data_IF_117935182621
#
_entry.id   IF_117935182621
#
_cell.length_a   1.000
_cell.length_b   1.000
_cell.length_c   1.000
_cell.angle_alpha   90.00
_cell.angle_beta   90.00
_cell.angle_gamma   90.00
#
_symmetry.space_group_name_H-M   'P 1'
#
loop_
_entity.id
_entity.type
_entity.pdbx_description
1 polymer ?
#
# COMPACT_ATOMS: atom_id res chain seq x y z
N UNK A 1 53.37 5.44 -52.39
CA UNK A 1 51.77 5.21 -52.42
C UNK A 1 51.74 4.57 -50.39
N UNK A 2 50.73 5.42 -50.04
CA UNK A 2 50.89 5.43 -48.71
C UNK A 2 48.94 5.22 -48.71
N UNK A 3 49.13 3.58 -47.70
CA UNK A 3 47.70 3.68 -47.15
C UNK A 3 47.40 3.95 -45.94
N UNK A 4 45.80 4.68 -46.18
CA UNK A 4 45.32 5.28 -44.78
C UNK A 4 44.63 4.23 -44.56
N UNK A 5 44.49 3.65 -43.56
CA UNK A 5 43.47 2.67 -42.55
C UNK A 5 42.66 3.37 -41.91
N UNK A 6 41.39 3.86 -42.68
CA UNK A 6 40.41 4.31 -41.91
C UNK A 6 39.85 3.23 -40.69
N UNK A 7 39.91 3.49 -39.42
CA UNK A 7 39.06 3.09 -38.23
C UNK A 7 38.13 3.05 -38.41
N UNK A 8 36.92 1.95 -38.37
CA UNK A 8 35.54 2.47 -38.55
C UNK A 8 35.26 2.16 -37.06
N UNK A 9 35.12 2.89 -35.99
CA UNK A 9 34.63 2.22 -34.85
C UNK A 9 32.82 2.14 -34.55
N UNK A 10 32.87 0.65 -34.56
CA UNK A 10 31.55 0.05 -34.43
C UNK A 10 30.77 0.18 -33.10
N UNK A 11 30.36 1.70 -32.83
CA UNK A 11 29.35 1.84 -31.23
C UNK A 11 27.95 0.54 -31.05
N UNK A 12 28.58 -0.29 -30.19
CA UNK A 12 27.16 -1.42 -29.83
C UNK A 12 26.49 -0.35 -29.05
N UNK A 13 25.48 -0.06 -29.40
CA UNK A 13 24.59 0.62 -28.61
C UNK A 13 23.81 -0.92 -28.11
N UNK A 14 24.12 -1.04 -26.58
CA UNK A 14 23.18 -1.95 -25.65
C UNK A 14 22.04 -1.90 -25.05
N UNK A 15 21.33 -1.46 -25.81
CA UNK A 15 20.13 -1.56 -25.22
C UNK A 15 19.44 -1.75 -24.05
N UNK A 16 19.47 -1.26 -23.15
CA UNK A 16 18.79 -1.68 -21.77
C UNK A 16 17.20 -2.02 -21.59
N UNK A 17 17.13 -3.21 -22.34
CA UNK A 17 15.18 -3.66 -22.14
C UNK A 17 14.90 -3.69 -20.71
N UNK A 18 14.62 -1.89 -20.26
CA UNK A 18 13.96 -2.59 -18.79
C UNK A 18 12.79 -3.64 -18.58
N UNK A 19 12.83 -4.71 -18.75
CA UNK A 19 11.73 -5.48 -18.30
C UNK A 19 10.58 -4.92 -17.29
N UNK A 20 9.76 -4.40 -17.96
CA UNK A 20 8.55 -4.29 -16.56
C UNK A 20 8.29 -5.90 -16.32
N UNK A 21 8.26 -6.12 -15.60
CA UNK A 21 8.15 -7.28 -14.59
C UNK A 21 7.25 -6.37 -13.21
N UNK A 22 5.43 -6.95 -13.14
CA UNK A 22 4.83 -6.81 -12.11
C UNK A 22 5.69 -7.26 -10.89
N UNK A 23 5.00 -7.10 -9.97
CA UNK A 23 5.40 -7.34 -8.45
C UNK A 23 5.33 -8.91 -8.71
N UNK A 24 6.15 -9.34 -7.70
CA UNK A 24 6.46 -10.75 -7.14
C UNK A 24 4.86 -11.46 -6.97
N UNK A 25 4.33 -10.66 -5.80
CA UNK A 25 3.08 -10.85 -5.19
C UNK A 25 1.84 -9.97 -5.86
N UNK A 26 1.96 -8.36 -6.75
CA UNK A 26 1.32 -7.76 -6.86
C UNK A 26 1.09 -7.68 -8.58
N UNK A 27 0.12 -7.80 -9.27
CA UNK A 27 0.51 -7.91 -10.58
C UNK A 27 0.66 -6.74 -11.59
N UNK A 28 -0.44 -5.27 -10.25
CA UNK A 28 -0.39 -4.07 -11.11
C UNK A 28 0.48 -2.99 -10.56
N UNK A 29 1.30 -3.57 -9.78
CA UNK A 29 2.60 -2.83 -9.00
C UNK A 29 3.72 -3.24 -8.69
N UNK A 30 4.74 -2.00 -9.22
CA UNK A 30 5.87 -2.61 -9.02
C UNK A 30 6.42 -2.04 -7.50
N UNK A 31 7.59 -2.40 -6.72
CA UNK A 31 8.31 -1.64 -5.88
C UNK A 31 8.98 -0.39 -6.82
N UNK A 32 9.00 1.36 -6.59
CA UNK A 32 9.60 2.14 -6.92
C UNK A 32 8.63 2.75 -7.97
N UNK A 33 7.66 1.91 -8.36
CA UNK A 33 6.48 3.03 -9.15
C UNK A 33 5.57 4.27 -7.79
N UNK A 34 5.08 5.34 -9.29
CA UNK A 34 4.21 5.84 -8.11
C UNK A 34 2.87 5.48 -7.47
N UNK A 35 3.32 6.10 -6.03
CA UNK A 35 1.98 5.48 -5.23
C UNK A 35 0.39 6.20 -5.91
N UNK A 36 -0.51 5.00 -6.08
CA UNK A 36 -1.69 5.99 -6.79
C UNK A 36 -2.20 7.16 -5.55
N UNK A 37 -2.54 8.01 -6.12
CA UNK A 37 -3.04 9.38 -5.85
C UNK A 37 -4.55 9.54 -5.01
N UNK A 38 -4.93 9.85 -3.74
CA UNK A 38 -6.76 9.19 -3.80
C UNK A 38 -6.81 11.31 -3.07
N UNK A 39 -8.21 11.55 -3.43
CA UNK A 39 -8.51 12.89 -3.25
C UNK A 39 -10.22 12.44 -2.27
N UNK A 40 -9.74 13.85 -1.34
CA UNK A 40 -11.58 13.64 -1.23
C UNK A 40 -12.20 12.28 -0.30
N UNK A 41 -11.19 11.27 0.02
CA UNK A 41 -11.98 10.06 0.63
C UNK A 41 -12.54 10.59 2.27
N UNK A 42 -13.86 10.39 2.72
CA UNK A 42 -15.00 10.21 4.03
C UNK A 42 -13.45 9.41 4.75
N UNK A 43 -13.15 9.60 5.78
CA UNK A 43 -12.96 9.71 7.06
C UNK A 43 -14.45 9.77 8.42
N UNK A 44 -13.61 8.81 9.51
CA UNK A 44 -14.55 7.82 10.35
C UNK A 44 -14.53 9.55 11.35
N UNK A 45 -13.72 10.50 11.38
CA UNK A 45 -13.68 11.67 12.11
C UNK A 45 -14.61 12.81 11.18
N UNK A 46 -15.01 12.20 9.85
CA UNK A 46 -16.28 13.10 9.48
C UNK A 46 -15.32 14.34 8.60
N UNK A 47 -14.30 14.33 8.32
CA UNK A 47 -13.88 15.15 7.14
C UNK A 47 -13.19 14.43 5.89
N UNK A 48 -12.77 15.20 5.09
CA UNK A 48 -12.17 14.59 4.03
C UNK A 48 -10.72 14.92 3.84
N UNK A 49 -10.02 13.60 3.29
CA UNK A 49 -8.82 13.06 3.33
C UNK A 49 -7.98 13.16 2.20
N UNK A 50 -6.74 13.30 1.58
CA UNK A 50 -6.59 13.31 0.39
C UNK A 50 -4.45 12.76 0.97
N UNK A 51 -4.24 12.28 -0.46
CA UNK A 51 -2.68 12.08 -0.31
C UNK A 51 -1.62 13.57 -0.01
N UNK A 52 -1.76 14.12 -0.83
CA UNK A 52 -1.21 15.63 -1.12
C UNK A 52 -1.37 16.47 0.67
N UNK A 53 -2.68 16.03 1.52
CA UNK A 53 -2.64 16.68 3.17
C UNK A 53 -1.32 15.58 3.31
N UNK A 54 -0.44 14.64 3.01
CA UNK A 54 0.31 14.12 3.76
C UNK A 54 1.77 14.67 2.78
N UNK A 55 2.00 15.46 2.34
CA UNK A 55 3.23 16.15 1.50
C UNK A 55 4.54 16.58 2.78
N UNK A 56 4.35 17.07 3.74
CA UNK A 56 5.25 16.82 4.85
C UNK A 56 5.96 15.31 5.51
N UNK A 57 4.96 14.46 4.89
CA UNK A 57 5.35 13.16 6.02
C UNK A 57 6.61 12.80 5.73
N UNK A 58 7.61 12.10 6.09
CA UNK A 58 8.71 10.92 5.45
C UNK A 58 8.59 9.77 4.60
N UNK A 59 7.73 9.47 4.97
CA UNK A 59 6.65 8.03 4.53
C UNK A 59 5.59 8.04 5.12
N UNK A 60 4.64 7.28 4.27
CA UNK A 60 3.62 7.27 4.24
C UNK A 60 2.96 5.71 4.38
N UNK A 61 2.67 5.06 5.38
CA UNK A 61 1.99 3.44 5.18
C UNK A 61 0.19 3.57 5.20
N UNK A 62 0.03 3.23 4.15
CA UNK A 62 -0.97 2.84 3.68
C UNK A 62 -1.77 1.32 3.66
N UNK A 63 -2.53 1.23 4.33
CA UNK A 63 -3.38 -0.15 4.73
C UNK A 63 -5.05 -0.25 4.30
N UNK A 64 -4.74 -1.15 3.57
CA UNK A 64 -6.08 -2.03 3.04
C UNK A 64 -6.91 -2.56 3.95
N UNK A 65 -8.01 -2.45 4.89
CA UNK A 65 -8.40 -3.44 6.14
C UNK A 65 -9.99 -3.08 6.02
N UNK A 66 -10.71 -3.51 6.53
CA UNK A 66 -12.20 -3.47 7.01
C UNK A 66 -12.79 -4.32 8.62
N UNK A 67 -13.65 -3.89 8.68
CA UNK A 67 -14.10 -4.44 10.19
C UNK A 67 -14.50 -6.18 9.66
N UNK A 68 -14.82 -6.68 8.94
CA UNK A 68 -15.50 -7.65 8.63
C UNK A 68 -14.63 -8.85 8.15
N UNK A 69 -13.05 -8.56 7.97
CA UNK A 69 -12.34 -9.96 7.63
C UNK A 69 -11.47 -10.31 9.03
N UNK A 70 -11.53 -11.42 9.58
CA UNK A 70 -10.86 -11.81 10.55
C UNK A 70 -9.20 -11.60 11.00
N UNK A 71 -9.17 -12.05 10.04
CA UNK A 71 -7.73 -11.04 9.68
C UNK A 71 -7.04 -10.13 10.21
N UNK A 72 -8.07 -9.18 9.65
CA UNK A 72 -8.28 -7.32 9.76
C UNK A 72 -8.53 -6.98 11.46
N UNK A 73 -9.55 -7.70 11.63
CA UNK A 73 -9.80 -7.42 13.26
C UNK A 73 -8.44 -8.53 13.85
N UNK A 74 -8.06 -8.93 14.01
CA UNK A 74 -6.50 -9.90 14.48
C UNK A 74 -5.40 -8.56 14.67
N UNK A 75 -4.92 -7.61 13.05
CA UNK A 75 -4.28 -7.01 12.47
C UNK A 75 -4.61 -5.67 13.65
N UNK A 76 -5.52 -5.10 14.36
CA UNK A 76 -6.29 -4.06 14.77
C UNK A 76 -4.99 -3.28 15.68
N UNK A 77 -4.93 -4.08 16.70
CA UNK A 77 -4.33 -3.65 18.50
C UNK A 77 -2.91 -3.79 17.54
N UNK A 78 -2.13 -4.32 16.18
CA UNK A 78 -0.88 -3.98 16.17
C UNK A 78 -1.14 -2.91 15.01
N UNK A 79 -1.93 -2.51 14.02
CA UNK A 79 -2.07 -1.06 13.85
C UNK A 79 -2.16 -0.03 14.79
N UNK A 80 -3.01 -0.22 15.55
CA UNK A 80 -2.79 0.77 16.82
C UNK A 80 -1.46 1.10 17.36
N UNK A 81 -0.67 0.12 17.38
CA UNK A 81 1.04 0.06 18.10
C UNK A 81 1.72 0.46 16.82
N UNK A 82 1.31 0.19 15.74
CA UNK A 82 1.93 0.23 14.41
C UNK A 82 1.94 2.54 14.09
N UNK A 83 1.04 2.29 14.14
CA UNK A 83 0.44 3.99 14.25
C UNK A 83 1.35 5.27 15.34
N UNK A 84 1.55 4.54 16.62
CA UNK A 84 2.41 4.82 17.69
C UNK A 84 4.07 5.08 16.96
N UNK A 85 4.40 3.95 16.30
CA UNK A 85 5.82 3.51 15.72
C UNK A 85 5.43 4.63 14.77
N UNK A 86 4.92 4.69 13.84
CA UNK A 86 4.77 6.21 12.40
C UNK A 86 5.23 7.52 12.98
N UNK A 87 4.19 8.00 14.22
CA UNK A 87 4.00 9.29 14.43
C UNK A 87 5.58 9.42 15.31
N UNK A 88 6.09 8.64 16.22
CA UNK A 88 6.98 8.91 16.65
C UNK A 88 8.27 9.24 15.74
N UNK A 89 7.90 9.37 14.40
CA UNK A 89 9.34 8.90 13.09
C UNK A 89 9.00 10.27 12.12
N UNK A 90 7.77 10.54 12.40
CA UNK A 90 7.08 11.88 11.52
C UNK A 90 6.72 11.11 10.29
N UNK A 91 5.93 9.36 9.97
CA UNK A 91 5.40 8.81 9.25
C UNK A 91 3.55 9.03 9.22
N UNK A 92 3.34 9.11 8.43
CA UNK A 92 1.21 8.84 8.52
C UNK A 92 1.52 7.51 8.41
N UNK A 93 0.30 6.98 8.75
CA UNK A 93 -0.53 5.62 8.68
C UNK A 93 -1.87 6.12 8.41
N UNK A 94 -2.31 5.44 7.47
CA UNK A 94 -3.95 5.91 6.99
C UNK A 94 -4.23 4.51 6.04
N UNK A 95 -5.39 4.38 6.93
CA UNK A 95 -5.97 2.96 7.10
C UNK A 95 -7.39 3.08 5.81
N UNK A 96 -7.88 2.27 4.43
CA UNK A 96 -8.03 2.40 3.63
C UNK A 96 -9.49 1.40 3.70
N UNK A 97 -10.64 1.52 4.18
CA UNK A 97 -12.11 0.38 3.96
C UNK A 97 -12.59 0.58 2.13
N UNK A 98 -12.68 -0.80 1.24
CA UNK A 98 -13.05 -0.27 -0.01
C UNK A 98 -14.41 -1.43 0.13
N UNK A 99 -14.41 -2.43 1.49
CA UNK A 99 -15.61 -3.22 1.39
C UNK A 99 -17.18 -2.35 1.41
N UNK A 100 -18.49 -2.78 0.67
CA UNK A 100 -19.36 -2.62 0.82
C UNK A 100 -20.48 -3.30 1.52
N UNK A 101 -20.32 -4.28 2.31
CA UNK A 101 -20.86 -4.57 3.28
C UNK A 101 -21.08 -4.75 4.67
N UNK A 102 -22.42 -4.16 4.69
CA UNK A 102 -23.11 -3.48 5.78
C UNK A 102 -22.11 -2.94 6.73
N UNK A 103 -21.07 -3.98 7.61
CA UNK A 103 -19.98 -4.36 8.65
C UNK A 103 -19.13 -2.92 8.54
N UNK A 104 -18.71 -3.31 6.80
CA UNK A 104 -17.90 -2.43 6.39
C UNK A 104 -18.27 -0.58 6.17
N UNK A 105 -19.24 -0.36 6.21
CA UNK A 105 -19.70 1.00 5.67
C UNK A 105 -19.46 1.59 6.20
N UNK A 106 -19.30 3.19 6.26
CA UNK A 106 -18.62 4.45 7.29
C UNK A 106 -19.12 4.35 8.40
N UNK A 107 -20.97 4.10 8.91
CA UNK A 107 -21.06 4.07 9.81
C UNK A 107 -20.84 3.45 11.05
N UNK A 108 -20.94 1.98 10.42
CA UNK A 108 -20.14 0.78 11.33
C UNK A 108 -18.00 0.79 11.43
N UNK A 109 -18.12 1.96 10.31
CA UNK A 109 -16.43 2.35 10.49
C UNK A 109 -16.30 3.03 11.90
N UNK A 110 -17.24 4.13 11.94
CA UNK A 110 -17.31 5.19 13.11
C UNK A 110 -17.43 4.46 14.68
N UNK A 111 -18.07 3.48 14.24
CA UNK A 111 -18.22 2.77 15.66
C UNK A 111 -17.46 1.65 15.96
N UNK A 112 -16.85 1.42 15.03
CA UNK A 112 -15.46 0.45 15.07
C UNK A 112 -14.00 1.35 15.73
N UNK A 113 -14.04 1.94 15.29
CA UNK A 113 -13.10 3.36 14.99
C UNK A 113 -13.41 3.76 17.06
N UNK A 114 -14.45 4.10 17.34
CA UNK A 114 -14.48 4.37 18.42
C UNK A 114 -14.38 3.86 19.45
N UNK A 115 -14.92 2.11 18.97
CA UNK A 115 -14.69 1.14 20.39
C UNK A 115 -13.18 0.65 20.41
N UNK A 116 -12.51 0.77 18.95
CA UNK A 116 -11.03 0.10 19.34
C UNK A 116 -9.79 1.46 19.58
N UNK A 117 -10.53 2.72 19.61
CA UNK A 117 -9.85 4.22 19.93
C UNK A 117 -9.11 4.58 19.02
N UNK A 118 -9.17 3.61 18.01
CA UNK A 118 -8.52 4.23 16.15
C UNK A 118 -7.58 5.68 16.14
N UNK A 119 -6.51 5.71 16.06
CA UNK A 119 -5.88 7.34 16.61
C UNK A 119 -5.26 7.49 15.08
N UNK A 120 -5.63 6.83 14.18
CA UNK A 120 -5.16 7.00 12.78
C UNK A 120 -6.49 7.39 11.96
N UNK A 121 -6.49 8.02 10.41
CA UNK A 121 -7.44 8.17 9.38
C UNK A 121 -8.13 6.93 9.01
N UNK A 122 -8.88 6.43 9.41
CA UNK A 122 -9.54 5.45 8.70
C UNK A 122 -10.76 6.16 7.63
N UNK A 123 -10.20 5.76 6.37
CA UNK A 123 -11.13 6.70 5.04
C UNK A 123 -11.75 5.04 4.13
N UNK A 124 -13.02 5.96 3.79
CA UNK A 124 -13.75 4.66 2.99
C UNK A 124 -14.09 5.41 1.87
N UNK A 125 -13.55 4.18 0.80
CA UNK A 125 -13.29 4.43 -0.87
C UNK A 125 -14.64 4.15 -1.29
N UNK A 126 -15.57 4.33 -1.25
CA UNK A 126 -16.99 3.51 -1.98
C UNK A 126 -16.61 3.03 -3.21
N UNK A 127 -15.90 3.80 -4.24
CA UNK A 127 -15.82 3.86 -5.50
C UNK A 127 -14.97 2.34 -5.70
N UNK A 128 -14.37 2.02 -4.69
CA UNK A 128 -12.87 0.68 -4.49
C UNK A 128 -12.03 1.22 -5.63
N UNK A 129 -11.67 2.22 -6.40
CA UNK A 129 -11.20 2.44 -7.24
C UNK A 129 -9.49 2.31 -6.51
N UNK A 130 -9.13 3.13 -5.23
CA UNK A 130 -7.54 3.00 -4.95
C UNK A 130 -7.79 1.73 -4.95
N UNK A 131 -7.75 0.65 -4.22
CA UNK A 131 -7.57 -0.83 -4.11
C UNK A 131 -7.16 -1.12 -5.24
N UNK A 132 -8.01 -0.61 -6.39
CA UNK A 132 -7.74 -1.43 -7.41
C UNK A 132 -6.69 -0.68 -8.32
N UNK A 133 -6.78 0.28 -8.26
CA UNK A 133 -5.01 1.26 -8.82
C UNK A 133 -3.45 0.74 -7.58
N UNK A 134 -3.96 0.78 -6.55
CA UNK A 134 -2.89 0.15 -5.76
C UNK A 134 -2.48 -1.80 -6.11
N UNK A 135 -3.47 -2.10 -7.23
CA UNK A 135 -3.42 -3.62 -6.67
C UNK A 135 -4.00 -4.20 -5.66
N UNK A 136 -4.05 -3.73 -4.36
CA UNK A 136 -4.61 -4.12 -3.20
C UNK A 136 -5.77 -5.34 -3.87
N UNK A 137 -6.06 -6.92 -3.08
CA UNK A 137 -6.81 -7.77 -3.24
C UNK A 137 -6.61 -8.74 -2.01
N UNK A 138 -6.40 -8.19 -0.82
CA UNK A 138 -6.34 -8.17 0.50
C UNK A 138 -6.85 -7.38 1.64
N UNK A 139 -7.55 -8.29 2.62
CA UNK A 139 -7.75 -6.93 4.02
C UNK A 139 -6.67 -7.70 5.07
N UNK A 140 -6.00 -7.61 5.73
CA UNK A 140 -5.33 -6.32 5.63
C UNK A 140 -4.02 -6.55 4.42
N UNK A 141 -3.80 -5.86 4.02
CA UNK A 141 -2.59 -5.81 3.26
C UNK A 141 -2.13 -4.24 3.08
N UNK A 142 -0.89 -4.32 3.04
CA UNK A 142 0.01 -2.74 3.62
C UNK A 142 1.14 -2.41 2.38
N UNK A 143 1.34 -1.18 2.09
CA UNK A 143 2.46 -0.69 0.96
C UNK A 143 3.25 0.24 2.40
N UNK A 144 4.03 0.77 2.09
CA UNK A 144 4.93 1.67 2.34
C UNK A 144 5.63 2.44 1.25
N UNK A 145 5.09 4.17 1.56
CA UNK A 145 5.43 5.40 0.66
C UNK A 145 6.66 5.74 1.07
N UNK A 146 7.41 6.06 0.19
CA UNK A 146 8.67 6.77 0.51
C UNK A 146 8.65 8.49 0.59
N UNK A 147 9.95 9.21 1.19
CA UNK A 147 9.37 10.52 0.87
C UNK A 147 9.12 10.98 -0.19
N UNK A 148 9.26 9.92 -2.03
CA UNK A 148 8.81 10.72 -2.89
C UNK A 148 7.66 10.24 -3.32
N UNK A 149 6.92 9.86 -2.12
CA UNK A 149 5.46 8.62 -2.68
C UNK A 149 5.64 7.41 -3.70
N UNK A 150 6.44 7.00 -3.75
CA UNK A 150 7.36 5.60 -4.18
C UNK A 150 7.34 4.57 -3.79
N UNK A 151 6.00 3.61 -3.88
CA UNK A 151 6.01 2.15 -3.12
C UNK A 151 7.48 1.65 -2.96
N UNK A 152 7.45 1.57 -1.79
CA UNK A 152 9.09 1.11 -0.64
C UNK A 152 8.62 -0.71 -0.58
N UNK A 153 7.38 -0.83 -0.23
CA UNK A 153 7.56 -2.30 0.21
C UNK A 153 5.06 -1.98 -0.36
N UNK A 154 5.58 -3.72 -0.69
CA UNK A 154 4.07 -4.11 -0.69
C UNK A 154 3.44 -5.61 0.50
N UNK A 155 2.64 -5.79 0.95
CA UNK A 155 2.50 -6.91 1.32
C UNK A 155 1.94 -7.26 3.04
N UNK A 156 2.27 -8.15 3.65
CA UNK A 156 1.48 -8.54 4.94
C UNK A 156 2.07 -7.50 5.74
N UNK A 157 1.74 -7.41 7.37
CA UNK A 157 2.10 -6.43 8.34
C UNK A 157 3.42 -7.15 8.82
N UNK A 158 3.39 -8.38 8.96
CA UNK A 158 4.33 -8.86 9.96
C UNK A 158 4.39 -10.26 9.24
N UNK A 159 5.07 -11.21 9.77
CA UNK A 159 5.21 -12.63 9.38
C UNK A 159 4.11 -13.80 10.46
N UNK A 160 3.01 -13.33 11.01
CA UNK A 160 2.13 -13.65 12.11
C UNK A 160 0.56 -13.40 11.39
N UNK A 161 -0.28 -13.70 10.83
CA UNK A 161 -1.31 -13.30 10.58
C UNK A 161 -2.42 -13.16 11.47
N UNK A 162 -2.33 -14.20 12.91
CA UNK A 162 -2.78 -14.07 13.97
C UNK A 162 -2.36 -12.97 14.91
N UNK A 163 -0.88 -13.12 14.63
CA UNK A 163 -0.03 -11.93 15.51
C UNK A 163 0.52 -12.39 16.71
N UNK A 164 0.02 -14.25 16.87
CA UNK A 164 0.34 -14.75 18.03
C UNK A 164 1.62 -15.14 18.30
N UNK A 165 2.96 -14.99 16.82
CA UNK A 165 4.40 -15.42 16.92
C UNK A 165 5.02 -14.56 16.11
N UNK A 166 4.69 -13.35 15.80
CA UNK A 166 5.74 -11.85 15.07
C UNK A 166 7.25 -12.29 15.48
N UNK A 167 8.19 -12.93 14.76
CA UNK A 167 9.73 -12.51 14.45
C UNK A 167 9.97 -11.78 13.40
N UNK A 168 9.04 -11.18 12.42
CA UNK A 168 9.15 -10.30 11.39
C UNK A 168 8.53 -9.24 11.85
N UNK A 169 8.53 -8.28 11.45
CA UNK A 169 7.71 -7.18 11.40
C UNK A 169 8.04 -6.21 10.08
N UNK A 170 7.79 -6.81 9.25
CA UNK A 170 7.44 -6.33 7.66
C UNK A 170 7.55 -4.68 7.50
N UNK A 171 6.50 -4.44 8.11
CA UNK A 171 6.14 -2.73 7.78
C UNK A 171 7.33 -2.21 8.74
N UNK A 172 7.29 -2.17 9.47
CA UNK A 172 8.16 -1.57 10.49
C UNK A 172 9.72 -1.49 9.70
N UNK A 173 10.04 -2.40 9.19
CA UNK A 173 11.37 -2.94 8.16
C UNK A 173 10.97 -2.01 7.53
N UNK A 174 10.28 -1.68 6.58
CA UNK A 174 10.23 -1.18 5.31
C UNK A 174 10.34 0.30 5.78
N UNK A 175 9.91 1.05 6.91
CA UNK A 175 9.71 2.35 7.05
C UNK A 175 11.10 2.52 7.45
N UNK A 176 11.55 2.26 8.69
CA UNK A 176 13.10 1.74 8.54
C UNK A 176 13.94 2.28 7.58
N UNK A 177 14.00 1.80 6.84
CA UNK A 177 14.42 1.43 5.11
C UNK A 177 14.43 2.91 4.39
N UNK A 178 12.97 3.13 4.40
CA UNK A 178 12.64 4.34 3.46
C UNK A 178 12.90 5.64 4.38
N UNK A 179 13.19 5.49 5.64
CA UNK A 179 13.33 6.40 6.81
C UNK A 179 15.01 7.36 5.96
N UNK A 180 15.63 6.27 6.08
CA UNK A 180 16.98 5.99 5.95
C UNK A 180 17.26 6.19 3.93
N UNK A 181 16.73 6.26 3.37
CA UNK A 181 16.94 6.42 1.66
C UNK A 181 17.14 5.06 1.28
N UNK A 182 17.27 4.01 1.99
CA UNK A 182 17.91 2.80 1.25
C UNK A 182 16.71 1.61 0.92
N UNK A 183 16.93 0.78 -0.02
CA UNK A 183 16.09 -0.27 -0.66
C UNK A 183 15.78 -1.04 0.64
N UNK A 184 14.31 -1.60 0.88
CA UNK A 184 14.16 -2.70 1.63
C UNK A 184 14.24 -3.96 1.34
N UNK A 185 15.09 -4.75 2.61
CA UNK A 185 16.01 -5.83 2.30
C UNK A 185 14.68 -6.89 1.79
N UNK A 186 13.28 -6.99 2.17
CA UNK A 186 12.43 -7.41 1.95
C UNK A 186 11.15 -6.63 1.44
N UNK A 187 11.22 -6.44 0.09
CA UNK A 187 10.48 -5.07 -0.45
C UNK A 187 9.00 -6.09 -0.86
N UNK A 188 8.89 -7.11 -0.27
CA UNK A 188 7.20 -7.68 -0.88
C UNK A 188 7.53 -8.67 -0.66
N UNK A 189 6.33 -9.05 -0.26
CA UNK A 189 5.63 -10.39 0.58
C UNK A 189 4.37 -10.82 0.15
N UNK A 190 3.70 -11.81 0.37
CA UNK A 190 2.19 -12.59 0.39
C UNK A 190 1.31 -12.20 1.07
N UNK A 191 0.65 -10.94 1.03
CA UNK A 191 -0.75 -10.77 1.74
C UNK A 191 -1.48 -11.12 2.05
N UNK A 192 -1.70 -11.62 3.76
CA UNK A 192 -2.67 -12.67 4.35
C UNK A 192 -3.64 -12.04 4.90
N UNK A 193 -4.89 -12.76 4.18
CA UNK A 193 -6.32 -11.84 4.76
C UNK A 193 -7.01 -12.49 3.57
N UNK A 194 -8.24 -11.83 3.72
CA UNK A 194 -9.81 -11.89 2.89
C UNK A 194 -9.27 -11.30 1.74
N UNK A 195 -10.16 -11.42 0.65
CA UNK A 195 -9.84 -10.92 -0.47
C UNK A 195 -11.03 -10.05 -0.57
N UNK A 196 -10.58 -8.76 -1.18
CA UNK A 196 -11.39 -7.80 -0.68
C UNK A 196 -12.73 -7.80 -2.07
N UNK A 197 -13.94 -7.48 -1.14
CA UNK A 197 -14.94 -7.76 -2.42
C UNK A 197 -15.62 -6.60 -3.07
N UNK A 198 -14.42 -6.88 -4.29
CA UNK A 198 -15.21 -5.97 -5.62
C UNK A 198 -16.25 -6.08 -6.07
N UNK A 199 -17.13 -5.09 -6.77
CA UNK A 199 -18.21 -4.74 -7.05
C UNK A 199 -18.24 -5.57 -8.51
N UNK A 200 -19.04 -6.43 -8.87
CA UNK A 200 -18.84 -6.89 -10.62
C UNK A 200 -19.23 -5.55 -11.60
N UNK A 201 -18.17 -5.83 -12.67
CA UNK A 201 -18.90 -5.02 -13.58
C UNK A 201 -19.62 -5.62 -14.24
N UNK A 202 -20.75 -5.64 -14.44
CA UNK A 202 -21.67 -6.09 -15.54
C UNK A 202 -21.17 -5.97 -17.16
N UNK A 203 -21.17 -6.70 -17.49
CA UNK A 203 -20.74 -6.59 -18.66
C UNK A 203 -22.22 -6.69 -20.20
N UNK A 204 -22.35 -5.29 -19.98
CA UNK A 204 -23.36 -5.32 -20.82
C UNK A 204 -23.07 -5.84 -22.44
N UNK A 205 -23.83 -7.18 -22.34
CA UNK A 205 -24.04 -8.00 -24.10
C UNK A 205 -24.57 -6.82 -25.08
N UNK A 206 -23.78 -6.40 -25.70
CA UNK A 206 -23.96 -5.63 -26.96
C UNK A 206 -25.02 -6.32 -27.71
N UNK A 207 -26.45 -6.45 -27.95
CA UNK A 207 -26.65 -6.24 -28.60
C UNK A 207 -26.33 -6.32 -30.26
#
# INVERSE_FOLDING_TARGET
>A
MAFEFRLVCFVLYTGFVASLYAGEYNPDKNIGDDAPAWKDLPGVDGKLHSLDSLTDRKAIVVAFTCNSCPYAIDAENRLIALDKFCKDRDVALVAINVNKVAGDLLPAMKDRAKEKKFTFPYLFDESQQIAKQYGARYTPEFFVLDAKRKIAYMGSLDDSPDGKAVKVKHVESAIESALAGKPTAVAETVPIGCRIRFDRVRRTRKK
#
